data_IF_590945457590
#
_entry.id   IF_590945457590
#
_cell.length_a   1.000
_cell.length_b   1.000
_cell.length_c   1.000
_cell.angle_alpha   90.00
_cell.angle_beta   90.00
_cell.angle_gamma   90.00
#
_symmetry.space_group_name_H-M   'P 1'
#
loop_
_entity.id
_entity.type
_entity.pdbx_description
1 polymer ?
#
# COMPACT_ATOMS: atom_id res chain seq x y z
N UNK A 1 -30.02 -10.13 -26.67
CA UNK A 1 -29.76 -11.17 -24.79
C UNK A 1 -28.72 -12.27 -25.35
N UNK A 2 -27.35 -11.91 -24.74
CA UNK A 2 -26.59 -12.79 -24.68
C UNK A 2 -27.03 -13.90 -24.02
N UNK A 3 -26.50 -14.79 -24.93
CA UNK A 3 -26.79 -16.80 -24.84
C UNK A 3 -25.84 -16.89 -23.51
N UNK A 4 -26.66 -16.91 -22.01
CA UNK A 4 -25.77 -17.68 -21.08
C UNK A 4 -25.25 -18.96 -21.62
N UNK A 5 -24.24 -19.55 -21.66
CA UNK A 5 -23.86 -20.72 -21.70
C UNK A 5 -24.48 -21.46 -20.36
N UNK A 6 -25.89 -22.21 -20.99
CA UNK A 6 -26.49 -22.28 -19.65
C UNK A 6 -26.08 -24.28 -19.01
N UNK A 7 -24.71 -24.28 -19.70
CA UNK A 7 -24.57 -26.04 -19.30
C UNK A 7 -23.38 -25.94 -18.16
N UNK A 8 -23.74 -26.19 -17.01
CA UNK A 8 -22.59 -25.88 -16.34
C UNK A 8 -21.48 -27.00 -17.00
N UNK A 9 -20.26 -26.41 -17.06
CA UNK A 9 -19.11 -27.45 -16.60
C UNK A 9 -18.28 -28.37 -15.73
N UNK A 10 -18.54 -29.45 -16.16
CA UNK A 10 -18.70 -30.93 -15.10
C UNK A 10 -17.22 -31.38 -14.41
N UNK A 11 -16.37 -29.96 -14.47
CA UNK A 11 -14.80 -30.60 -13.89
C UNK A 11 -14.28 -28.92 -12.77
N UNK A 12 -13.39 -29.53 -12.54
CA UNK A 12 -12.99 -28.05 -11.59
C UNK A 12 -12.39 -27.12 -12.47
N UNK A 13 -12.13 -25.61 -12.19
CA UNK A 13 -11.05 -25.23 -12.94
C UNK A 13 -9.88 -25.05 -12.35
N UNK A 14 -8.85 -25.16 -13.15
CA UNK A 14 -7.23 -25.29 -13.24
C UNK A 14 -6.93 -23.88 -12.02
N UNK A 15 -6.50 -24.22 -10.44
CA UNK A 15 -6.14 -23.14 -9.79
C UNK A 15 -5.43 -21.95 -10.56
N UNK A 16 -5.63 -20.93 -10.20
CA UNK A 16 -5.04 -19.77 -10.79
C UNK A 16 -3.78 -19.04 -9.76
N UNK A 17 -3.05 -18.95 -10.86
CA UNK A 17 -1.08 -18.78 -11.08
C UNK A 17 -1.23 -17.38 -10.48
N UNK A 18 -0.55 -17.37 -8.76
CA UNK A 18 -0.05 -16.49 -8.17
C UNK A 18 1.27 -15.66 -9.14
N UNK A 19 1.33 -14.82 -9.99
CA UNK A 19 2.89 -14.58 -10.50
C UNK A 19 3.73 -13.39 -9.75
N UNK A 20 3.06 -12.79 -9.20
CA UNK A 20 3.95 -11.66 -8.33
C UNK A 20 2.55 -11.01 -7.11
N UNK A 21 3.21 -10.12 -6.23
CA UNK A 21 2.80 -9.67 -4.94
C UNK A 21 3.44 -8.55 -4.85
N UNK A 22 3.39 -7.48 -4.93
CA UNK A 22 4.83 -6.26 -4.50
C UNK A 22 3.75 -4.89 -3.91
N UNK A 23 4.53 -4.52 -3.45
CA UNK A 23 4.51 -2.95 -2.53
C UNK A 23 5.23 -1.88 -2.92
N UNK A 24 4.64 -1.55 -3.20
CA UNK A 24 5.50 0.21 -3.75
C UNK A 24 5.04 1.28 -3.03
N UNK A 25 5.73 2.47 -3.15
CA UNK A 25 5.64 3.83 -2.71
C UNK A 25 4.65 4.42 -3.88
N UNK A 26 3.78 5.46 -2.82
CA UNK A 26 3.34 6.21 -4.09
C UNK A 26 3.43 7.13 -5.05
N UNK A 27 4.46 8.04 -4.18
CA UNK A 27 4.86 9.12 -4.47
C UNK A 27 5.85 9.77 -2.73
N UNK A 28 6.33 11.25 -3.62
CA UNK A 28 6.97 12.24 -2.73
C UNK A 28 6.43 13.51 -2.92
N UNK A 29 5.29 13.99 -4.05
CA UNK A 29 4.77 15.19 -3.84
C UNK A 29 4.92 15.80 -2.41
N UNK A 30 4.56 15.59 -1.77
CA UNK A 30 4.57 16.08 0.26
C UNK A 30 4.71 15.04 1.07
N UNK A 31 4.82 15.17 2.30
CA UNK A 31 5.04 14.49 3.11
C UNK A 31 3.67 13.03 3.48
N UNK A 32 2.60 13.95 3.28
CA UNK A 32 1.58 12.72 3.28
C UNK A 32 1.28 11.42 2.06
N UNK A 33 1.81 12.42 0.91
CA UNK A 33 2.13 11.05 0.26
C UNK A 33 3.58 9.62 0.16
N UNK A 34 4.34 11.05 0.78
CA UNK A 34 5.80 10.30 1.46
C UNK A 34 5.73 8.79 2.26
N UNK A 35 4.62 9.00 3.08
CA UNK A 35 3.91 7.76 3.89
C UNK A 35 3.43 6.76 3.52
N UNK A 36 2.15 7.15 2.09
CA UNK A 36 1.64 6.32 1.23
C UNK A 36 2.00 5.60 0.91
N UNK A 37 1.76 3.98 0.28
CA UNK A 37 2.44 2.77 -0.65
C UNK A 37 0.69 2.31 -1.26
N UNK A 38 1.39 1.52 -2.31
CA UNK A 38 0.28 0.76 -3.31
C UNK A 38 0.71 -0.86 -3.17
N UNK A 39 -0.47 -1.34 -2.73
CA UNK A 39 0.03 -3.08 -2.88
C UNK A 39 -0.52 -3.92 -4.31
N UNK A 40 0.07 -4.05 -5.13
CA UNK A 40 0.03 -4.87 -6.21
C UNK A 40 0.04 -6.25 -6.00
N UNK A 41 -0.79 -7.15 -7.17
CA UNK A 41 -0.75 -8.38 -7.16
C UNK A 41 -1.02 -8.90 -8.53
N UNK A 42 -0.64 -9.58 -9.27
CA UNK A 42 -0.75 -9.87 -10.29
C UNK A 42 -0.70 -11.98 -10.87
N UNK A 43 -1.94 -12.22 -11.16
CA UNK A 43 -2.12 -13.67 -11.52
C UNK A 43 -2.68 -14.12 -12.94
N UNK A 44 -2.21 -15.20 -13.12
CA UNK A 44 -2.68 -15.92 -14.57
C UNK A 44 -3.58 -16.95 -14.30
N UNK A 45 -5.05 -17.01 -15.07
CA UNK A 45 -5.84 -18.02 -14.83
C UNK A 45 -6.57 -18.32 -16.26
N UNK A 46 -6.79 -19.82 -16.82
CA UNK A 46 -7.47 -19.87 -17.96
C UNK A 46 -8.88 -19.84 -17.41
N UNK A 47 -9.32 -18.71 -17.47
CA UNK A 47 -10.61 -18.19 -17.69
C UNK A 47 -11.61 -18.79 -18.57
N UNK A 48 -12.73 -19.51 -18.09
CA UNK A 48 -13.76 -19.55 -19.13
C UNK A 48 -15.05 -18.95 -18.45
N UNK A 49 -16.26 -18.82 -19.36
CA UNK A 49 -17.49 -17.76 -18.84
C UNK A 49 -17.65 -17.79 -17.82
N UNK A 50 -17.37 -18.95 -16.95
CA UNK A 50 -18.27 -19.45 -16.29
C UNK A 50 -17.49 -19.46 -14.69
N UNK A 51 -16.06 -18.72 -15.10
CA UNK A 51 -15.08 -19.03 -13.91
C UNK A 51 -14.76 -17.17 -13.18
N UNK A 52 -14.99 -17.44 -11.80
CA UNK A 52 -15.08 -16.38 -10.98
C UNK A 52 -13.82 -16.51 -10.38
N UNK A 53 -12.27 -15.45 -10.63
CA UNK A 53 -11.48 -15.52 -9.38
C UNK A 53 -11.47 -14.88 -8.00
N UNK A 54 -12.40 -15.47 -7.00
CA UNK A 54 -12.14 -14.63 -6.24
C UNK A 54 -10.86 -14.33 -5.16
N UNK A 55 -10.37 -13.01 -5.31
CA UNK A 55 -9.35 -12.70 -4.15
C UNK A 55 -9.20 -11.72 -3.09
N UNK A 56 -8.55 -12.03 -2.50
CA UNK A 56 -8.65 -11.48 -0.96
C UNK A 56 -6.86 -10.71 -0.65
N UNK A 57 -6.61 -9.65 -0.53
CA UNK A 57 -5.63 -9.41 -0.10
C UNK A 57 -5.98 -9.12 1.87
N UNK A 58 -5.15 -9.34 2.26
CA UNK A 58 -4.96 -9.39 3.80
C UNK A 58 -3.99 -8.26 4.27
N UNK A 59 -4.64 -7.39 4.98
CA UNK A 59 -3.13 -5.95 5.64
C UNK A 59 -2.96 -6.04 6.59
N UNK A 60 -1.80 -6.09 7.74
CA UNK A 60 -1.64 -6.28 9.23
C UNK A 60 -1.10 -7.67 9.40
N UNK A 61 -1.08 -8.90 8.47
CA UNK A 61 -0.86 -9.63 8.58
C UNK A 61 0.15 -10.14 10.08
N UNK A 62 -0.42 -10.74 10.95
CA UNK A 62 0.96 -11.38 11.96
C UNK A 62 0.92 -12.52 11.89
N UNK A 63 2.19 -13.15 12.19
CA UNK A 63 3.07 -14.84 12.33
C UNK A 63 2.17 -14.83 13.67
N UNK A 64 2.09 -14.41 14.39
CA UNK A 64 1.87 -14.74 15.58
C UNK A 64 0.50 -14.23 16.22
N UNK A 65 -0.43 -15.39 16.41
CA UNK A 65 -1.67 -14.41 16.43
C UNK A 65 -1.53 -14.24 18.05
N UNK A 66 -1.15 -14.64 19.36
CA UNK A 66 -1.15 -14.02 20.63
C UNK A 66 -0.44 -12.66 20.99
N UNK A 67 0.31 -12.26 19.88
CA UNK A 67 0.66 -10.65 19.39
C UNK A 67 -0.34 -9.50 20.11
N UNK A 68 -1.58 -9.28 21.11
CA UNK A 68 -2.64 -8.74 20.82
C UNK A 68 -1.89 -7.65 21.31
N UNK A 69 -1.77 -6.69 20.90
CA UNK A 69 -1.90 -4.92 21.36
C UNK A 69 -1.56 -3.95 21.24
N UNK A 70 -0.40 -3.77 20.49
CA UNK A 70 0.22 -2.69 20.64
C UNK A 70 0.40 -1.84 18.87
N UNK A 71 0.01 -2.52 17.33
CA UNK A 71 0.20 -2.67 16.68
C UNK A 71 -1.79 -2.34 15.76
N UNK A 72 -1.46 -1.74 14.72
CA UNK A 72 -2.69 -1.29 13.65
C UNK A 72 -3.65 -2.70 13.15
N UNK A 73 -4.75 -2.49 13.41
CA UNK A 73 -5.90 -3.79 13.20
C UNK A 73 -5.71 -4.78 11.82
N UNK A 74 -6.17 -5.86 11.75
CA UNK A 74 -5.87 -6.60 10.67
C UNK A 74 -7.13 -6.43 9.72
N UNK A 75 -7.35 -6.25 8.37
CA UNK A 75 -8.35 -5.88 7.54
C UNK A 75 -7.82 -6.44 5.98
N UNK A 76 -8.68 -6.50 5.86
CA UNK A 76 -8.77 -7.67 4.12
C UNK A 76 -9.69 -6.25 3.00
N UNK A 77 -9.20 -6.04 2.00
CA UNK A 77 -9.80 -6.00 0.55
C UNK A 77 -10.11 -7.14 -0.37
N UNK A 78 -10.91 -7.69 -1.00
CA UNK A 78 -11.82 -9.00 -0.98
C UNK A 78 -12.36 -7.90 -2.49
N UNK A 79 -12.38 -8.60 -3.90
CA UNK A 79 -12.64 -8.66 -4.83
C UNK A 79 -13.35 -10.22 -5.90
N UNK A 80 -14.31 -10.22 -6.46
CA UNK A 80 -14.93 -11.23 -7.49
C UNK A 80 -13.93 -10.65 -8.70
N UNK A 81 -13.47 -11.23 -9.62
CA UNK A 81 -12.84 -10.96 -10.78
C UNK A 81 -13.33 -11.98 -11.73
N UNK A 82 -13.98 -11.25 -13.15
CA UNK A 82 -14.60 -12.53 -13.99
C UNK A 82 -14.24 -11.32 -15.30
N UNK A 83 -14.24 -12.51 -16.38
CA UNK A 83 -14.45 -12.16 -17.93
C UNK A 83 -15.25 -12.70 -18.63
N UNK A 84 -15.88 -11.24 -19.57
CA UNK A 84 -17.18 -11.27 -20.22
C UNK A 84 -16.88 -11.74 -21.53
N UNK A 85 -16.98 -12.86 -21.89
CA UNK A 85 -16.76 -13.43 -23.29
C UNK A 85 -18.03 -12.77 -24.13
N UNK A 86 -17.70 -12.87 -25.50
CA UNK A 86 -18.81 -12.49 -26.93
C UNK A 86 -19.96 -13.70 -26.79
N UNK A 87 -20.34 -13.21 -27.35
CA UNK A 87 -21.58 -14.32 -27.76
C UNK A 87 -21.50 -16.00 -28.38
N UNK A 88 -20.39 -15.92 -29.08
CA UNK A 88 -19.97 -16.88 -29.91
C UNK A 88 -18.40 -17.32 -28.91
N UNK A 89 -17.95 -17.00 -27.89
CA UNK A 89 -17.09 -17.37 -26.47
C UNK A 89 -15.88 -17.60 -27.24
N UNK A 90 -15.92 -17.25 -28.28
CA UNK A 90 -13.96 -16.79 -29.28
C UNK A 90 -13.30 -15.92 -28.08
N UNK A 91 -14.11 -14.60 -28.10
CA UNK A 91 -13.40 -13.89 -27.49
C UNK A 91 -13.69 -13.41 -26.07
N UNK A 92 -12.71 -12.80 -25.15
CA UNK A 92 -12.75 -12.18 -24.14
C UNK A 92 -12.97 -10.54 -24.62
N UNK A 93 -14.19 -9.71 -24.10
CA UNK A 93 -14.28 -8.38 -24.41
C UNK A 93 -14.27 -7.75 -23.24
N UNK A 94 -14.82 -8.25 -22.20
CA UNK A 94 -14.55 -7.54 -21.34
C UNK A 94 -14.28 -8.21 -19.78
N UNK A 95 -13.63 -7.45 -19.13
CA UNK A 95 -13.23 -7.67 -17.03
C UNK A 95 -14.28 -7.16 -16.34
N UNK A 96 -15.21 -7.80 -15.32
CA UNK A 96 -15.68 -7.57 -14.36
C UNK A 96 -15.19 -7.27 -13.04
N UNK A 97 -15.03 -6.49 -12.21
CA UNK A 97 -15.05 -6.43 -10.72
C UNK A 97 -15.97 -6.15 -10.05
N UNK A 98 -16.19 -7.30 -9.25
CA UNK A 98 -17.22 -7.32 -7.83
C UNK A 98 -16.97 -6.85 -6.47
N UNK A 99 -17.03 -6.16 -5.67
CA UNK A 99 -17.01 -6.17 -4.36
C UNK A 99 -17.74 -7.31 -3.53
N UNK A 100 -16.69 -8.08 -2.64
CA UNK A 100 -16.98 -8.88 -1.57
C UNK A 100 -17.10 -8.47 -0.19
N UNK A 101 -15.79 -6.65 -0.27
CA UNK A 101 -15.76 -6.62 1.26
C UNK A 101 -16.97 -5.23 1.11
N UNK A 102 -17.76 -4.49 1.73
CA UNK A 102 -18.34 -2.97 2.27
C UNK A 102 -16.95 -2.12 2.09
N UNK A 103 -16.42 -1.90 0.94
CA UNK A 103 -14.84 -0.98 0.99
C UNK A 103 -15.38 -0.10 0.12
N UNK A 104 -15.02 0.98 -0.35
CA UNK A 104 -15.84 1.72 -1.17
C UNK A 104 -14.86 2.03 -2.25
N UNK A 105 -13.50 1.64 -2.39
CA UNK A 105 -12.39 1.69 -3.01
C UNK A 105 -12.14 0.78 -4.00
N UNK A 106 -11.92 0.87 -5.28
CA UNK A 106 -11.93 -0.14 -6.34
C UNK A 106 -9.80 0.42 -6.63
N UNK A 107 -10.02 -1.23 -7.02
CA UNK A 107 -8.17 -1.77 -7.38
C UNK A 107 -8.30 -0.85 -8.26
N UNK A 108 -6.90 -0.39 -9.41
CA UNK A 108 -6.74 0.07 -10.25
C UNK A 108 -6.48 -1.63 -11.20
N UNK A 109 -7.16 -1.70 -12.75
CA UNK A 109 -7.19 -2.99 -12.74
C UNK A 109 -6.56 -2.48 -14.11
N UNK A 110 -5.36 -3.66 -14.53
CA UNK A 110 -4.75 -3.74 -15.85
C UNK A 110 -4.91 -5.27 -16.27
N UNK A 111 -5.25 -5.29 -17.34
CA UNK A 111 -5.21 -6.51 -18.18
C UNK A 111 -3.78 -6.60 -18.92
N UNK A 112 -3.37 -8.07 -18.93
CA UNK A 112 -1.74 -8.98 -19.41
C UNK A 112 -2.68 -10.02 -20.26
N UNK A 113 -2.14 -9.71 -21.76
CA UNK A 113 -2.40 -10.22 -23.08
C UNK A 113 -2.00 -11.35 -23.03
N UNK A 114 -2.30 -12.60 -23.69
CA UNK A 114 -1.51 -13.87 -24.14
C UNK A 114 0.06 -13.32 -24.44
N UNK A 115 0.35 -12.67 -25.06
CA UNK A 115 1.72 -11.81 -25.40
C UNK A 115 2.06 -10.94 -24.51
N UNK A 116 1.73 -11.11 -23.42
CA UNK A 116 2.42 -10.32 -22.23
C UNK A 116 1.88 -8.95 -22.26
N UNK A 117 1.32 -7.93 -23.41
CA UNK A 117 1.02 -7.08 -23.39
C UNK A 117 -0.03 -6.42 -22.28
N UNK A 118 0.68 -5.14 -21.69
CA UNK A 118 -0.25 -4.62 -20.54
C UNK A 118 -1.44 -3.41 -20.93
N UNK A 119 -2.75 -3.61 -20.62
CA UNK A 119 -3.85 -3.00 -20.86
C UNK A 119 -4.16 -2.10 -19.94
N UNK A 120 -3.80 -0.58 -19.60
CA UNK A 120 -4.49 -0.35 -17.94
C UNK A 120 -5.81 0.34 -18.56
N UNK A 121 -6.87 -0.37 -17.63
CA UNK A 121 -8.28 -0.40 -17.63
C UNK A 121 -8.73 0.89 -17.45
N UNK A 122 -7.76 1.76 -16.94
CA UNK A 122 -8.34 3.17 -16.04
C UNK A 122 -9.48 2.70 -14.86
N UNK A 123 -10.48 3.84 -14.73
CA UNK A 123 -11.25 3.44 -13.59
C UNK A 123 -12.83 2.25 -14.22
N UNK A 124 -12.62 2.06 -15.47
CA UNK A 124 -13.75 1.48 -15.55
C UNK A 124 -15.15 2.11 -15.36
N UNK A 125 -16.46 1.54 -16.00
CA UNK A 125 -17.79 2.09 -15.53
C UNK A 125 -18.81 1.25 -14.27
N UNK A 126 -19.31 1.75 -13.69
CA UNK A 126 -20.25 1.39 -12.95
C UNK A 126 -21.51 0.21 -13.65
N UNK A 127 -21.08 -0.73 -12.65
CA UNK A 127 -22.33 -2.01 -13.27
C UNK A 127 -22.82 -2.46 -12.16
N UNK A 128 -23.27 -1.63 -11.36
CA UNK A 128 -24.39 -1.66 -10.37
C UNK A 128 -23.28 -2.36 -9.32
N UNK A 129 -23.40 -3.50 -8.82
CA UNK A 129 -22.55 -3.91 -7.19
C UNK A 129 -20.98 -4.10 -8.38
N UNK A 130 -20.74 -3.42 -9.03
CA UNK A 130 -19.09 -4.04 -9.61
C UNK A 130 -18.85 -2.47 -10.35
N UNK A 131 -17.83 -3.09 -11.03
CA UNK A 131 -16.95 -2.45 -12.23
C UNK A 131 -16.81 -3.07 -12.98
N UNK A 132 -17.13 -2.37 -14.47
CA UNK A 132 -16.73 -3.00 -15.74
C UNK A 132 -15.72 -2.35 -16.30
N UNK A 133 -14.82 -3.46 -17.19
CA UNK A 133 -13.87 -2.71 -18.42
C UNK A 133 -14.23 -3.51 -19.51
N UNK A 134 -13.70 -2.28 -20.06
CA UNK A 134 -13.89 -2.77 -21.91
C UNK A 134 -12.84 -3.05 -22.38
N UNK A 135 -12.95 -4.38 -22.87
CA UNK A 135 -11.21 -4.84 -23.95
C UNK A 135 -11.42 -4.63 -25.28
N UNK A 136 -10.24 -4.58 -25.83
CA UNK A 136 -10.36 -5.02 -27.18
C UNK A 136 -10.73 -6.13 -27.07
N UNK A 137 -11.30 -6.96 -28.53
CA UNK A 137 -11.18 -8.34 -28.60
C UNK A 137 -10.00 -9.39 -28.42
N UNK A 138 -9.79 -10.39 -27.10
CA UNK A 138 -8.61 -11.01 -26.74
C UNK A 138 -9.46 -12.74 -26.89
N UNK A 139 -8.40 -13.27 -28.02
CA UNK A 139 -9.13 -14.63 -27.11
C UNK A 139 -9.34 -15.16 -26.34
N UNK A 140 -10.30 -16.31 -26.40
CA UNK A 140 -10.73 -17.05 -24.71
C UNK A 140 -10.29 -18.09 -24.43
N UNK A 141 -9.80 -18.97 -25.25
CA UNK A 141 -8.81 -20.06 -25.20
C UNK A 141 -7.22 -19.96 -24.60
N UNK A 142 -7.00 -18.96 -23.99
CA UNK A 142 -5.78 -18.92 -23.33
C UNK A 142 -5.87 -18.56 -21.86
N UNK A 143 -4.43 -18.39 -21.25
CA UNK A 143 -4.51 -17.74 -19.97
C UNK A 143 -4.06 -16.21 -20.02
N UNK A 144 -5.04 -15.78 -19.24
CA UNK A 144 -5.26 -14.33 -19.27
C UNK A 144 -4.44 -13.79 -17.54
N UNK A 145 -4.09 -12.71 -18.00
CA UNK A 145 -3.57 -12.22 -16.91
C UNK A 145 -4.36 -11.12 -16.29
N UNK A 146 -4.43 -10.78 -14.93
CA UNK A 146 -5.50 -9.34 -14.29
C UNK A 146 -4.32 -9.25 -13.47
N UNK A 147 -3.71 -7.88 -13.18
CA UNK A 147 -3.55 -7.26 -12.15
C UNK A 147 -3.89 -6.08 -11.64
N UNK A 148 -4.44 -6.24 -9.96
CA UNK A 148 -4.97 -5.28 -9.28
C UNK A 148 -4.02 -4.70 -8.43
N UNK A 149 -4.23 -3.20 -8.24
CA UNK A 149 -3.38 -2.17 -6.99
C UNK A 149 -4.30 -1.40 -6.54
N UNK A 150 -4.08 -1.82 -5.20
CA UNK A 150 -4.58 -0.75 -4.55
C UNK A 150 -3.74 0.58 -3.81
N UNK A 151 -4.35 1.29 -3.86
CA UNK A 151 -3.23 2.78 -3.19
C UNK A 151 -3.54 3.66 -1.93
N UNK A 152 -3.15 4.47 -1.83
CA UNK A 152 -3.71 5.08 -0.60
C UNK A 152 -3.10 4.81 1.00
N UNK A 153 -2.51 3.90 0.88
CA UNK A 153 -2.36 3.31 2.42
C UNK A 153 -1.22 3.82 3.18
N UNK A 154 -1.34 4.57 4.21
CA UNK A 154 -0.48 5.26 5.27
C UNK A 154 0.18 3.78 5.53
N UNK A 155 1.85 4.14 6.05
CA UNK A 155 2.50 3.16 6.21
C UNK A 155 2.07 2.61 7.86
N UNK A 156 1.88 3.79 8.43
CA UNK A 156 1.20 3.41 9.53
C UNK A 156 -0.26 2.61 10.30
N UNK A 157 -1.04 2.47 9.14
CA UNK A 157 -2.29 1.87 9.23
C UNK A 157 -1.65 0.56 8.55
N UNK A 158 -1.57 0.30 7.25
CA UNK A 158 -1.36 -0.81 6.77
C UNK A 158 0.32 -1.02 6.56
N UNK A 159 1.32 -1.93 7.54
CA UNK A 159 2.70 -2.29 7.46
C UNK A 159 3.00 -3.34 6.44
N UNK A 160 1.42 -4.37 6.50
CA UNK A 160 2.59 -5.30 5.39
C UNK A 160 1.18 -6.04 4.78
N UNK A 161 0.99 -6.82 3.36
CA UNK A 161 0.24 -7.44 2.59
C UNK A 161 0.32 -8.84 2.48
N UNK A 162 -0.82 -9.40 2.66
CA UNK A 162 -0.47 -11.06 1.92
C UNK A 162 -1.62 -11.52 0.93
N UNK A 163 -1.52 -11.47 -0.12
CA UNK A 163 -2.76 -12.08 -1.12
C UNK A 163 -3.28 -13.23 -1.27
N UNK A 164 -4.25 -13.63 -1.02
CA UNK A 164 -5.44 -15.53 -1.49
C UNK A 164 -5.50 -14.60 -2.45
N UNK A 165 -6.20 -16.17 -3.23
CA UNK A 165 -6.61 -16.37 -4.47
C UNK A 165 -7.62 -18.01 -4.59
N UNK A 166 -8.45 -17.72 -5.10
CA UNK A 166 -9.18 -18.73 -5.49
C UNK A 166 -10.42 -18.58 -6.39
N UNK A 167 -10.15 -20.11 -7.62
CA UNK A 167 -11.05 -19.89 -9.11
C UNK A 167 -12.62 -20.62 -8.38
N UNK A 168 -13.33 -20.26 -8.71
CA UNK A 168 -14.74 -20.84 -8.74
C UNK A 168 -15.58 -21.04 -9.57
N UNK A 169 -15.85 -22.02 -10.21
CA UNK A 169 -16.84 -22.41 -11.39
C UNK A 169 -18.57 -22.73 -11.10
N UNK A 170 -18.45 -21.93 -12.28
CA UNK A 170 -20.13 -22.27 -12.28
C UNK A 170 -21.58 -21.66 -11.32
N UNK A 171 -20.50 -20.84 -10.27
CA UNK A 171 -21.35 -19.96 -9.34
C UNK A 171 -22.35 -18.94 -9.98
N UNK A 172 -22.05 -18.01 -10.72
CA UNK A 172 -22.54 -16.84 -11.57
C UNK A 172 -23.67 -17.42 -13.13
N UNK A 173 -23.89 -18.81 -13.16
CA UNK A 173 -24.39 -19.58 -14.17
C UNK A 173 -26.33 -18.98 -14.06
N UNK A 174 -26.49 -19.29 -12.68
CA UNK A 174 -28.32 -19.38 -12.32
C UNK A 174 -28.12 -18.50 -11.19
N UNK A 175 -28.80 -17.90 -10.61
CA UNK A 175 -29.41 -17.46 -9.67
C UNK A 175 -29.65 -18.09 -8.09
N UNK A 176 -30.29 -19.78 -8.60
CA UNK A 176 -30.37 -20.41 -7.68
C UNK A 176 -29.56 -21.53 -8.18
N UNK A 177 -28.51 -21.70 -7.38
CA UNK A 177 -27.64 -23.19 -7.51
C UNK A 177 -28.14 -24.26 -7.00
N UNK A 178 -28.77 -24.31 -6.46
CA UNK A 178 -29.53 -25.80 -6.05
C UNK A 178 -29.65 -27.00 -7.32
N UNK A 179 -28.99 -27.86 -7.37
CA UNK A 179 -28.79 -28.87 -8.34
C UNK A 179 -27.55 -28.40 -9.61
N UNK A 180 -26.88 -27.56 -9.23
CA UNK A 180 -25.60 -27.52 -10.03
C UNK A 180 -24.62 -27.31 -9.43
N UNK A 181 -23.48 -28.25 -9.86
CA UNK A 181 -22.24 -28.45 -8.90
C UNK A 181 -21.45 -27.28 -8.90
N UNK A 182 -21.17 -26.69 -8.13
CA UNK A 182 -20.21 -25.50 -8.12
C UNK A 182 -19.14 -26.09 -8.06
N UNK A 183 -18.47 -25.72 -8.39
CA UNK A 183 -16.87 -26.28 -8.56
C UNK A 183 -15.38 -25.33 -7.27
N UNK A 184 -14.78 -25.35 -6.47
CA UNK A 184 -13.42 -24.78 -5.90
C UNK A 184 -12.56 -25.22 -6.00
N UNK A 185 -11.67 -24.54 -6.57
CA UNK A 185 -10.20 -24.90 -5.83
C UNK A 185 -9.84 -24.63 -4.68
N UNK A 186 -8.66 -25.40 -4.16
CA UNK A 186 -7.80 -24.61 -2.94
C UNK A 186 -7.26 -23.47 -3.35
N UNK A 187 -7.36 -22.59 -2.23
CA UNK A 187 -6.86 -20.87 -1.90
C UNK A 187 -5.36 -21.09 -2.39
N UNK A 188 -5.03 -20.35 -3.33
CA UNK A 188 -3.57 -20.05 -3.50
C UNK A 188 -3.39 -19.01 -2.78
N UNK A 189 -2.09 -18.83 -1.85
CA UNK A 189 -1.95 -17.59 -1.01
C UNK A 189 -0.22 -17.52 -1.28
N UNK A 190 -0.50 -16.17 -1.25
CA UNK A 190 0.94 -15.80 -1.44
C UNK A 190 2.56 -16.05 -0.73
N UNK A 191 3.57 -16.74 -1.53
CA UNK A 191 4.31 -17.54 -0.66
C UNK A 191 5.25 -16.55 0.62
N UNK A 192 4.87 -14.80 0.28
CA UNK A 192 5.67 -14.10 1.31
C UNK A 192 4.20 -13.41 1.86
N UNK A 193 4.54 -12.42 2.69
CA UNK A 193 3.85 -11.26 3.30
C UNK A 193 5.02 -10.06 2.05
N UNK A 194 4.39 -9.14 1.47
CA UNK A 194 4.85 -8.09 1.66
C UNK A 194 4.71 -6.48 2.65
N UNK A 195 5.94 -6.14 2.09
CA UNK A 195 5.80 -4.48 3.04
C UNK A 195 6.25 -3.61 2.46
N UNK A 196 6.16 -2.31 2.80
CA UNK A 196 6.62 -1.29 1.87
C UNK A 196 7.90 -0.45 2.43
N UNK A 197 8.56 -0.13 1.38
CA UNK A 197 10.02 0.54 2.16
C UNK A 197 9.85 1.97 1.25
N UNK A 198 9.77 2.79 1.61
CA UNK A 198 9.46 4.14 1.35
C UNK A 198 10.42 4.98 1.82
N UNK A 199 11.54 5.21 0.66
CA UNK A 199 12.41 6.25 1.53
C UNK A 199 13.09 7.11 0.08
N UNK A 200 12.94 8.16 0.54
CA UNK A 200 12.78 9.71 -0.41
C UNK A 200 14.76 10.63 0.07
N UNK A 201 15.14 10.55 -0.28
CA UNK A 201 16.55 11.16 -0.82
C UNK A 201 16.17 13.13 -0.44
N UNK A 202 14.96 13.42 -0.89
CA UNK A 202 14.43 14.66 -0.73
C UNK A 202 14.29 15.31 0.44
N UNK A 203 14.47 16.74 0.39
CA UNK A 203 14.06 17.76 1.63
C UNK A 203 12.57 17.67 1.62
N UNK A 204 11.93 17.48 2.97
CA UNK A 204 10.80 17.95 2.98
C UNK A 204 10.24 19.25 4.15
N UNK A 205 10.25 20.30 3.67
CA UNK A 205 9.94 21.89 4.45
C UNK A 205 9.05 21.21 5.35
N UNK A 206 9.41 21.32 6.84
CA UNK A 206 8.20 21.67 7.78
C UNK A 206 8.06 23.17 8.47
N UNK A 207 8.38 23.93 8.05
CA UNK A 207 8.30 25.37 8.55
C UNK A 207 7.27 25.94 8.54
N UNK A 208 6.20 25.52 7.59
CA UNK A 208 5.17 25.55 7.66
C UNK A 208 4.30 25.09 8.34
N UNK A 209 4.45 24.48 9.41
CA UNK A 209 3.40 23.40 10.31
C UNK A 209 3.82 24.26 11.78
N UNK A 210 4.77 25.55 11.90
CA UNK A 210 4.78 26.14 13.24
C UNK A 210 5.76 27.19 13.18
N UNK A 211 5.62 28.23 13.88
CA UNK A 211 6.69 29.05 14.55
C UNK A 211 7.71 28.72 15.34
N UNK A 212 7.62 27.47 15.93
CA UNK A 212 8.58 26.40 16.50
C UNK A 212 8.80 24.84 15.75
N UNK A 213 10.28 24.82 16.09
CA UNK A 213 10.55 23.48 15.35
C UNK A 213 9.48 22.12 15.93
N UNK A 214 9.25 22.43 17.35
CA UNK A 214 8.60 21.23 18.17
C UNK A 214 7.67 21.14 17.66
N UNK A 215 6.25 22.35 17.09
CA UNK A 215 5.20 22.52 16.75
C UNK A 215 5.07 22.23 14.80
N UNK A 216 6.20 22.49 14.63
CA UNK A 216 6.41 22.28 12.88
C UNK A 216 6.47 20.58 13.17
N UNK A 217 7.39 19.77 13.77
CA UNK A 217 7.58 18.56 14.13
C UNK A 217 6.01 17.30 14.40
N UNK A 218 5.79 17.86 15.12
CA UNK A 218 4.24 17.55 15.58
C UNK A 218 3.42 17.76 14.19
N UNK A 219 3.33 18.79 13.88
CA UNK A 219 2.45 18.43 12.53
C UNK A 219 2.59 18.09 11.18
N UNK A 220 4.40 17.72 11.06
CA UNK A 220 4.81 16.62 9.79
C UNK A 220 4.49 15.28 10.85
N UNK A 221 4.58 14.81 11.70
CA UNK A 221 3.95 13.45 12.66
C UNK A 221 2.52 13.21 11.99
N UNK A 222 1.55 14.55 12.62
CA UNK A 222 0.24 13.87 12.47
C UNK A 222 0.40 13.85 10.80
N UNK A 223 0.69 14.74 9.65
CA UNK A 223 0.63 14.42 8.07
C UNK A 223 1.04 12.94 7.75
N UNK A 224 2.43 12.54 8.09
CA UNK A 224 2.58 11.34 8.21
C UNK A 224 1.87 10.10 8.61
N UNK A 225 1.38 10.18 9.80
CA UNK A 225 0.99 8.77 10.71
C UNK A 225 -0.82 9.47 11.18
N UNK A 226 -1.46 10.64 10.95
CA UNK A 226 -2.59 11.04 11.56
C UNK A 226 -2.44 10.68 12.90
N UNK A 227 -4.31 10.43 13.71
CA UNK A 227 -4.35 9.58 14.71
C UNK A 227 -3.62 8.50 15.44
N UNK A 228 -2.86 7.72 14.50
CA UNK A 228 -1.60 6.60 14.54
C UNK A 228 -0.40 7.06 14.75
N UNK A 229 0.11 8.72 15.07
CA UNK A 229 1.66 8.33 15.13
C UNK A 229 1.84 8.45 17.03
N UNK A 230 1.31 8.18 17.58
CA UNK A 230 1.19 7.67 18.90
C UNK A 230 1.50 6.20 18.87
N UNK A 231 2.88 5.65 19.63
CA UNK A 231 2.83 3.93 19.44
C UNK A 231 4.01 3.80 18.26
N UNK A 232 4.06 4.55 17.28
CA UNK A 232 4.95 4.33 15.76
C UNK A 232 6.31 4.10 16.34
N UNK A 233 7.17 2.56 16.30
CA UNK A 233 8.47 2.77 16.58
C UNK A 233 9.40 3.47 15.70
N UNK A 234 9.96 4.25 16.03
CA UNK A 234 10.56 5.44 15.28
C UNK A 234 12.05 5.77 15.99
N UNK A 235 13.05 6.09 14.84
CA UNK A 235 14.44 6.21 14.79
C UNK A 235 14.53 7.76 14.84
N UNK A 236 15.25 8.73 15.50
CA UNK A 236 15.05 10.42 14.83
C UNK A 236 16.59 10.53 15.05
N UNK A 237 16.93 11.16 13.92
CA UNK A 237 18.15 12.26 13.83
C UNK A 237 17.62 13.49 14.21
N UNK A 238 18.25 14.26 14.83
CA UNK A 238 18.77 15.75 14.93
C UNK A 238 19.75 16.56 14.77
N UNK A 239 20.01 17.27 13.41
CA UNK A 239 21.26 17.74 13.49
C UNK A 239 20.88 19.58 13.03
N UNK A 240 22.31 20.73 13.42
CA UNK A 240 21.80 21.65 13.48
C UNK A 240 22.72 21.85 11.96
N UNK A 241 22.18 22.88 10.87
CA UNK A 241 23.19 23.03 9.65
C UNK A 241 22.77 24.67 9.68
N UNK A 242 23.87 25.14 9.25
CA UNK A 242 24.43 26.69 9.02
C UNK A 242 25.10 26.93 7.97
N UNK A 243 25.28 27.90 6.94
CA UNK A 243 26.25 28.09 6.29
C UNK A 243 26.77 29.13 6.52
N UNK A 244 28.31 28.84 6.73
CA UNK A 244 29.55 30.26 7.28
C UNK A 244 29.43 31.32 6.47
N UNK A 245 29.17 31.47 5.00
CA UNK A 245 29.40 32.48 4.21
C UNK A 245 27.80 32.17 2.76
N UNK A 246 27.91 33.45 2.18
CA UNK A 246 26.77 33.38 1.01
C UNK A 246 26.92 31.88 0.43
N UNK A 247 27.81 31.59 0.03
CA UNK A 247 28.35 30.77 -1.17
C UNK A 247 28.58 29.45 -0.40
N UNK A 248 29.09 29.06 0.79
CA UNK A 248 29.44 28.22 1.18
C UNK A 248 28.61 26.71 1.81
N UNK A 249 28.77 26.00 1.78
CA UNK A 249 28.03 25.06 1.96
C UNK A 249 27.63 24.66 3.25
N UNK A 250 26.51 24.02 3.47
CA UNK A 250 26.22 23.96 4.90
C UNK A 250 26.84 23.07 6.12
N UNK A 251 27.38 23.35 6.77
CA UNK A 251 27.98 22.66 7.70
C UNK A 251 27.25 22.00 8.68
N UNK A 252 27.22 20.54 9.15
CA UNK A 252 25.97 20.13 9.82
C UNK A 252 26.85 19.63 11.25
N UNK A 253 26.13 19.84 12.31
CA UNK A 253 26.32 19.08 13.62
C UNK A 253 25.13 18.64 14.04
N UNK A 254 25.79 16.89 14.67
CA UNK A 254 24.77 16.32 15.72
C UNK A 254 24.50 16.84 16.84
N UNK A 255 23.09 16.85 16.69
CA UNK A 255 22.17 17.63 18.21
C UNK A 255 21.87 15.92 19.14
N UNK A 256 21.22 15.68 18.38
CA UNK A 256 20.38 14.00 18.89
C UNK A 256 20.24 12.80 17.89
N UNK A 257 20.48 11.89 18.70
CA UNK A 257 20.60 10.30 18.06
C UNK A 257 19.40 9.59 19.23
N UNK A 258 18.10 9.55 18.62
CA UNK A 258 16.90 8.45 19.23
C UNK A 258 17.00 7.10 18.58
N UNK A 259 17.39 6.40 19.25
CA UNK A 259 17.23 4.85 19.09
C UNK A 259 15.90 4.56 18.76
N UNK A 260 15.81 3.54 17.73
CA UNK A 260 13.93 3.47 17.02
C UNK A 260 13.04 3.20 18.90
N UNK A 261 12.21 3.66 18.87
CA UNK A 261 11.37 3.65 20.44
C UNK A 261 9.87 3.78 19.95
N UNK A 262 8.85 3.19 20.57
CA UNK A 262 7.93 4.39 20.71
C UNK A 262 7.23 5.94 20.73
N UNK A 263 6.68 6.45 19.75
CA UNK A 263 6.69 7.85 19.64
C UNK A 263 5.43 8.31 20.71
N UNK A 264 5.54 8.84 21.72
CA UNK A 264 4.97 9.52 22.52
C UNK A 264 5.22 11.08 22.97
N UNK A 265 4.35 11.56 23.87
CA UNK A 265 4.61 12.73 24.23
C UNK A 265 6.09 13.39 25.19
N UNK A 266 6.62 12.10 25.42
CA UNK A 266 7.89 12.25 26.56
C UNK A 266 9.01 12.77 24.89
N UNK A 267 8.79 11.58 23.72
CA UNK A 267 9.80 11.92 22.56
C UNK A 267 10.14 13.20 22.77
N UNK A 268 9.06 14.33 22.25
CA UNK A 268 8.43 15.53 22.20
C UNK A 268 9.46 16.39 22.95
N UNK A 269 8.95 16.07 24.33
CA UNK A 269 9.79 16.59 25.21
C UNK A 269 11.19 16.83 25.92
N UNK A 270 11.88 15.32 25.31
CA UNK A 270 13.16 14.61 24.51
C UNK A 270 13.93 15.74 24.01
N UNK A 271 13.40 16.29 22.71
CA UNK A 271 14.01 16.61 21.96
C UNK A 271 13.66 17.97 22.23
N UNK A 272 12.90 18.62 22.82
CA UNK A 272 12.67 20.09 22.92
C UNK A 272 13.75 20.34 24.29
N UNK A 273 14.12 19.47 25.04
CA UNK A 273 15.15 19.40 25.54
C UNK A 273 16.84 19.35 25.62
N UNK A 274 16.94 18.71 24.21
CA UNK A 274 18.00 18.03 23.64
C UNK A 274 18.41 19.63 23.02
N UNK A 275 16.97 20.35 21.80
CA UNK A 275 17.50 21.23 21.15
C UNK A 275 17.97 22.92 22.47
N UNK A 276 17.32 22.76 23.57
CA UNK A 276 17.36 24.12 24.27
C UNK A 276 18.98 23.75 25.00
N UNK A 277 19.44 22.70 25.37
CA UNK A 277 20.76 22.11 26.07
C UNK A 277 21.57 22.43 24.83
N UNK A 278 21.71 22.28 23.80
CA UNK A 278 22.37 22.32 22.36
C UNK A 278 23.03 23.77 22.59
N UNK A 279 21.20 24.62 22.12
CA UNK A 279 21.61 25.77 21.83
C UNK A 279 22.37 26.86 22.90
N UNK A 280 22.14 26.27 24.17
CA UNK A 280 22.25 27.19 25.21
C UNK A 280 24.12 27.28 25.32
N UNK A 281 24.10 26.20 24.66
CA UNK A 281 25.97 25.68 24.83
C UNK A 281 26.76 26.06 23.96
N UNK A 282 25.85 26.26 22.72
CA UNK A 282 26.77 26.40 21.15
C UNK A 282 26.09 27.81 20.97
N UNK A 283 25.57 28.84 20.92
CA UNK A 283 25.09 29.91 20.59
C UNK A 283 25.08 30.09 19.26
N UNK A 284 24.10 29.20 18.37
CA UNK A 284 24.16 28.93 17.43
C UNK A 284 23.86 30.28 16.83
N UNK A 285 23.96 30.71 14.83
CA UNK A 285 23.55 31.55 14.13
C UNK A 285 22.16 31.11 14.05
N UNK A 286 21.51 31.98 14.04
CA UNK A 286 20.04 31.98 13.16
C UNK A 286 20.14 32.31 12.01
N UNK A 287 20.81 33.29 11.52
CA UNK A 287 20.64 33.07 10.02
C UNK A 287 21.49 32.59 8.96
N UNK A 288 20.62 31.61 7.80
CA UNK A 288 21.35 31.03 7.23
C UNK A 288 21.44 29.43 7.71
N UNK A 289 20.73 29.13 8.38
CA UNK A 289 21.04 28.01 9.24
C UNK A 289 19.12 27.41 9.20
N UNK A 290 19.13 25.85 9.48
CA UNK A 290 18.20 24.88 9.54
C UNK A 290 18.45 23.97 10.61
N UNK A 291 17.47 23.36 11.38
CA UNK A 291 17.02 21.74 11.87
C UNK A 291 16.61 20.95 10.86
N UNK A 292 17.85 19.47 10.60
CA UNK A 292 17.62 18.35 9.98
C UNK A 292 17.19 17.27 10.87
N UNK A 293 16.07 16.94 10.66
CA UNK A 293 15.55 15.74 11.34
C UNK A 293 15.72 14.59 10.38
N UNK A 294 16.35 13.25 10.71
CA UNK A 294 16.06 12.37 9.79
C UNK A 294 15.30 11.40 10.81
N UNK A 295 14.35 10.91 10.26
CA UNK A 295 13.20 10.07 10.09
C UNK A 295 13.01 8.87 9.80
N UNK A 296 13.07 8.00 10.46
CA UNK A 296 13.08 6.10 10.58
C UNK A 296 11.54 5.50 10.95
N UNK A 297 10.52 4.63 10.36
CA UNK A 297 9.76 4.21 11.10
C UNK A 297 9.97 2.72 10.26
N UNK A 298 9.37 1.96 11.92
CA UNK A 298 9.61 0.56 12.01
C UNK A 298 8.06 -0.16 12.11
N UNK A 299 8.24 -1.50 11.62
CA UNK A 299 6.84 -1.90 11.78
C UNK A 299 6.31 -2.49 13.20
N UNK A 300 5.39 -2.18 13.94
CA UNK A 300 4.93 -2.32 15.23
C UNK A 300 4.06 -4.22 15.46
N UNK A 301 3.83 -4.25 13.93
CA UNK A 301 3.16 -5.84 13.85
C UNK A 301 4.74 -6.86 13.68
N UNK A 302 5.70 -6.99 13.67
CA UNK A 302 6.49 -7.97 13.48
C UNK A 302 8.18 -7.56 14.34
N UNK A 303 7.88 -8.09 15.35
CA UNK A 303 8.94 -7.69 16.42
C UNK A 303 10.70 -8.12 15.55
N UNK A 304 10.14 -8.96 14.73
CA UNK A 304 11.64 -9.54 14.55
C UNK A 304 12.13 -9.11 12.97
N UNK A 305 11.61 -8.05 12.15
CA UNK A 305 11.99 -7.44 11.07
C UNK A 305 11.87 -6.29 11.50
N UNK A 306 13.64 -6.20 11.94
CA UNK A 306 13.73 -4.40 11.89
C UNK A 306 14.18 -3.82 10.41
N UNK A 307 12.84 -3.98 9.67
CA UNK A 307 13.15 -3.59 8.43
C UNK A 307 12.45 -2.07 8.18
N UNK A 308 12.87 -1.13 8.34
CA UNK A 308 12.28 0.50 7.94
C UNK A 308 11.09 0.34 7.53
N UNK A 309 9.58 0.68 7.10
CA UNK A 309 8.81 1.02 6.61
C UNK A 309 8.97 2.37 5.36
N UNK A 310 9.21 3.64 6.49
CA UNK A 310 9.41 4.53 6.17
C UNK A 310 11.10 5.32 6.34
N UNK A 311 12.13 5.52 5.39
CA UNK A 311 12.53 6.38 5.69
C UNK A 311 13.38 7.89 5.09
N UNK A 312 12.69 8.91 6.06
CA UNK A 312 12.94 10.44 5.08
C UNK A 312 14.29 10.95 6.19
N UNK A 313 15.50 11.00 5.27
CA UNK A 313 16.67 11.28 6.08
C UNK A 313 16.76 13.25 6.49
N UNK A 314 15.62 13.72 5.93
CA UNK A 314 15.75 15.27 5.66
C UNK A 314 14.30 15.58 6.03
N UNK A 315 13.93 16.00 6.83
CA UNK A 315 12.77 17.01 7.31
C UNK A 315 13.10 18.36 8.07
N UNK A 316 12.96 18.82 6.92
CA UNK A 316 13.93 20.33 7.42
C UNK A 316 12.83 21.60 7.86
N UNK A 317 13.50 22.52 8.75
CA UNK A 317 12.94 23.68 9.77
C UNK A 317 13.77 24.80 9.54
N UNK A 318 13.77 25.89 8.59
CA UNK A 318 14.80 26.93 8.52
C UNK A 318 14.51 27.82 9.08
N UNK A 319 15.33 28.33 9.84
CA UNK A 319 15.47 29.40 11.03
C UNK A 319 15.41 30.60 9.88
N UNK A 320 15.16 31.65 10.74
CA UNK A 320 14.32 32.86 9.92
C UNK A 320 15.05 33.96 10.74
#
# INVERSE_FOLDING_TARGET
MPIRLSVPLPFEPPPPLLVSQRADAEGAADLAEAARWRCELQYLHEHRAQDEVELTVSFNVRADAAAADAGPAAFARSVVVRLIHSDDGEDVEALQLRRTSATTDWPQATYVTAGGQRLDLGAGVDDGDGRRYVLPPQPAQTWHGVSLRWGGFGVAQAQNARAALTAVRNRGLVDDTSGIPVYRTATVVAADVVAPRNRWSQDFDIGAGGERLESALDAALGELFGDRAAGQPLALTLSYAYAPGPDLPLVTLPVLLQPPQPFDAATMQRIAAALAAWQASNQPPTRRAEWQIGLVQYPQIAADTARPLLDLPRLVYRLR
#
